data_IF_182354579460
#
_entry.id   IF_182354579460
#
_cell.length_a   1.000
_cell.length_b   1.000
_cell.length_c   1.000
_cell.angle_alpha   90.00
_cell.angle_beta   90.00
_cell.angle_gamma   90.00
#
_symmetry.space_group_name_H-M   'P 1'
#
loop_
_entity.id
_entity.type
_entity.pdbx_description
1 polymer ?
#
# COMPACT_ATOMS: atom_id res chain seq x y z
N UNK A 1 -34.02 39.46 -23.74
CA UNK A 1 -34.84 38.02 -23.97
C UNK A 1 -34.81 37.43 -22.96
N UNK A 2 -35.37 38.15 -21.14
CA UNK A 2 -35.60 37.25 -20.15
C UNK A 2 -36.99 37.39 -19.95
N UNK A 3 -38.13 37.42 -20.86
CA UNK A 3 -39.33 37.41 -20.52
C UNK A 3 -40.47 36.87 -21.44
N UNK A 4 -39.84 35.56 -22.01
CA UNK A 4 -40.52 34.86 -22.87
C UNK A 4 -41.45 33.19 -21.90
N UNK A 5 -41.14 33.23 -20.65
CA UNK A 5 -41.77 31.89 -20.17
C UNK A 5 -42.73 32.53 -18.75
N UNK A 6 -43.43 33.54 -18.70
CA UNK A 6 -44.11 34.11 -17.26
C UNK A 6 -45.66 34.20 -18.12
N UNK A 7 -46.02 33.72 -19.20
CA UNK A 7 -47.92 34.16 -19.34
C UNK A 7 -48.55 33.33 -19.43
N UNK A 8 -48.35 31.90 -19.48
CA UNK A 8 -49.68 30.64 -19.94
C UNK A 8 -49.73 29.95 -18.85
N UNK A 9 -48.81 29.40 -17.37
CA UNK A 9 -49.25 29.03 -16.87
C UNK A 9 -48.40 29.72 -15.36
N UNK A 10 -48.88 29.77 -14.29
CA UNK A 10 -48.29 30.38 -13.07
C UNK A 10 -47.53 29.68 -12.54
N UNK A 11 -46.64 29.03 -12.78
CA UNK A 11 -46.21 27.86 -12.34
C UNK A 11 -44.92 28.09 -12.90
N UNK A 12 -43.08 28.75 -12.47
CA UNK A 12 -42.18 28.55 -12.72
C UNK A 12 -41.82 26.82 -13.27
N UNK A 13 -42.21 26.66 -14.17
CA UNK A 13 -41.82 25.29 -15.14
C UNK A 13 -40.58 25.15 -15.19
N UNK A 14 -39.74 26.15 -15.74
CA UNK A 14 -37.82 26.19 -16.46
C UNK A 14 -36.94 27.19 -15.60
N UNK A 15 -35.73 27.24 -15.01
CA UNK A 15 -34.84 27.99 -14.60
C UNK A 15 -34.04 27.84 -16.18
N UNK A 16 -33.35 29.02 -16.18
CA UNK A 16 -32.37 28.99 -17.12
C UNK A 16 -31.23 29.45 -16.84
N UNK A 17 -30.45 28.09 -16.25
CA UNK A 17 -29.09 28.42 -16.13
C UNK A 17 -27.46 28.82 -16.74
N UNK A 18 -26.67 30.04 -16.33
CA UNK A 18 -25.53 30.26 -17.25
C UNK A 18 -24.37 28.98 -16.76
N UNK A 19 -23.56 28.65 -17.44
CA UNK A 19 -22.62 27.75 -17.06
C UNK A 19 -21.76 28.90 -16.35
N UNK A 20 -21.43 28.43 -14.86
CA UNK A 20 -20.07 29.32 -14.36
C UNK A 20 -18.99 27.97 -14.26
N UNK A 21 -18.35 27.57 -15.26
CA UNK A 21 -17.24 26.56 -15.07
C UNK A 21 -15.84 26.96 -15.00
N UNK A 22 -15.83 26.86 -13.18
CA UNK A 22 -14.37 27.11 -13.13
C UNK A 22 -13.70 26.41 -13.93
N UNK A 23 -12.66 26.49 -14.69
CA UNK A 23 -11.59 25.97 -15.15
C UNK A 23 -11.78 24.58 -16.92
N UNK A 24 -11.93 25.88 -18.25
CA UNK A 24 -12.20 25.29 -19.33
C UNK A 24 -13.33 25.74 -20.07
N UNK A 25 -12.96 26.48 -21.38
CA UNK A 25 -13.74 27.15 -21.87
C UNK A 25 -14.71 26.53 -22.70
N UNK A 26 -15.73 26.09 -22.88
CA UNK A 26 -16.80 25.16 -23.70
C UNK A 26 -18.27 25.87 -23.81
N UNK A 27 -18.52 26.67 -24.49
CA UNK A 27 -19.43 27.53 -24.90
C UNK A 27 -20.88 27.72 -23.97
N UNK A 28 -20.78 29.10 -23.68
CA UNK A 28 -21.89 29.77 -22.95
C UNK A 28 -23.05 29.69 -23.58
N UNK A 29 -23.37 28.65 -23.28
CA UNK A 29 -25.18 28.18 -24.12
C UNK A 29 -26.17 28.35 -22.69
N UNK A 30 -27.09 29.26 -22.66
CA UNK A 30 -27.96 28.70 -21.65
C UNK A 30 -28.78 27.39 -21.72
N UNK A 31 -28.88 26.50 -21.11
CA UNK A 31 -29.51 25.23 -20.77
C UNK A 31 -31.05 25.70 -19.96
N UNK A 32 -32.21 25.21 -20.45
CA UNK A 32 -33.26 25.20 -19.75
C UNK A 32 -33.64 24.36 -19.04
N UNK A 33 -33.87 24.34 -17.81
CA UNK A 33 -33.98 22.87 -16.86
C UNK A 33 -35.16 22.96 -16.49
N UNK A 34 -35.93 22.15 -15.75
CA UNK A 34 -37.06 22.08 -15.15
C UNK A 34 -37.03 22.26 -13.40
N UNK A 35 -37.93 23.33 -12.80
CA UNK A 35 -37.70 23.81 -11.72
C UNK A 35 -37.73 22.76 -10.98
N UNK A 36 -36.94 21.94 -9.77
CA UNK A 36 -36.76 20.86 -9.25
C UNK A 36 -36.10 19.92 -9.05
N UNK A 37 -36.16 19.68 -10.89
CA UNK A 37 -34.96 18.92 -11.28
C UNK A 37 -33.83 19.24 -11.53
N UNK A 38 -32.83 19.44 -10.96
CA UNK A 38 -31.43 19.74 -11.46
C UNK A 38 -30.68 18.41 -12.17
N UNK A 39 -31.27 18.24 -13.49
CA UNK A 39 -30.72 17.31 -14.23
C UNK A 39 -28.64 17.53 -13.66
N UNK A 40 -28.73 18.88 -13.90
CA UNK A 40 -27.25 19.53 -13.87
C UNK A 40 -26.54 19.37 -12.46
N UNK A 41 -27.09 18.97 -11.42
CA UNK A 41 -26.92 18.09 -10.27
C UNK A 41 -26.91 16.47 -10.47
N UNK A 42 -27.70 15.84 -10.89
CA UNK A 42 -27.61 14.45 -11.09
C UNK A 42 -26.51 13.99 -12.38
N UNK A 43 -26.27 14.69 -13.16
CA UNK A 43 -25.43 14.14 -14.27
C UNK A 43 -24.02 14.69 -13.39
N UNK A 44 -23.58 16.09 -12.87
CA UNK A 44 -22.30 16.36 -12.24
C UNK A 44 -22.00 15.04 -10.77
N UNK A 45 -23.05 14.03 -10.48
CA UNK A 45 -22.63 13.45 -9.56
C UNK A 45 -22.04 12.45 -9.90
N UNK A 46 -22.94 12.20 -11.28
CA UNK A 46 -22.68 10.93 -11.86
C UNK A 46 -21.17 10.79 -12.65
N UNK A 47 -21.25 12.15 -13.13
CA UNK A 47 -19.39 12.62 -13.71
C UNK A 47 -18.22 12.46 -12.52
N UNK A 48 -18.91 12.89 -11.28
CA UNK A 48 -17.84 12.89 -10.19
C UNK A 48 -17.42 12.06 -9.74
N UNK A 49 -18.72 11.23 -9.76
CA UNK A 49 -18.39 9.70 -9.09
C UNK A 49 -17.27 8.83 -10.05
N UNK A 50 -18.10 8.54 -11.27
CA UNK A 50 -16.89 8.66 -12.42
C UNK A 50 -15.37 8.86 -11.89
N UNK A 51 -15.17 10.04 -12.17
CA UNK A 51 -14.19 10.28 -11.80
C UNK A 51 -13.26 9.82 -10.52
N UNK A 52 -14.05 9.75 -9.94
CA UNK A 52 -13.71 9.17 -8.22
C UNK A 52 -12.89 7.66 -8.29
N UNK A 53 -14.01 7.50 -8.79
CA UNK A 53 -13.49 5.45 -9.33
C UNK A 53 -12.35 5.71 -10.09
N UNK A 54 -11.90 6.30 -11.20
CA UNK A 54 -11.37 6.43 -12.33
C UNK A 54 -9.57 6.67 -11.71
N UNK A 55 -10.11 7.68 -10.80
CA UNK A 55 -8.63 7.91 -10.05
C UNK A 55 -8.34 6.93 -9.01
N UNK A 56 -9.28 5.83 -9.22
CA UNK A 56 -8.29 5.12 -8.06
C UNK A 56 -7.87 3.71 -8.42
N UNK A 57 -8.83 3.15 -9.65
CA UNK A 57 -8.37 1.64 -10.15
C UNK A 57 -8.39 1.56 -12.05
N UNK A 58 -8.54 3.17 -12.34
CA UNK A 58 -8.20 3.33 -13.56
C UNK A 58 -9.25 3.32 -14.57
N UNK A 59 -10.60 2.36 -14.66
CA UNK A 59 -11.73 2.46 -14.91
C UNK A 59 -12.81 2.19 -13.82
N UNK A 60 -14.17 2.93 -14.22
CA UNK A 60 -15.34 2.67 -13.66
C UNK A 60 -16.13 1.91 -13.69
N UNK A 61 -16.76 1.61 -12.79
CA UNK A 61 -18.34 0.21 -13.28
C UNK A 61 -19.11 1.17 -12.53
N UNK A 62 -20.33 0.56 -13.73
CA UNK A 62 -21.61 1.46 -13.90
C UNK A 62 -22.56 1.29 -12.72
N UNK A 63 -22.64 0.15 -12.25
CA UNK A 63 -23.63 -0.62 -10.93
C UNK A 63 -22.68 0.29 -9.33
N UNK A 64 -21.54 0.37 -9.58
CA UNK A 64 -20.73 0.66 -8.28
C UNK A 64 -21.35 2.22 -8.29
N UNK A 65 -21.05 2.94 -9.51
CA UNK A 65 -21.21 4.23 -9.33
C UNK A 65 -22.90 4.98 -9.09
N UNK A 66 -23.12 3.93 -9.70
CA UNK A 66 -24.74 3.97 -9.64
C UNK A 66 -25.26 3.83 -7.79
N UNK A 67 -24.88 3.29 -7.34
CA UNK A 67 -24.12 2.61 -5.54
C UNK A 67 -24.07 4.14 -4.83
N UNK A 68 -22.83 4.38 -5.52
CA UNK A 68 -22.05 5.39 -5.09
C UNK A 68 -23.26 6.75 -5.07
N UNK A 69 -23.69 7.40 -5.96
CA UNK A 69 -24.71 8.34 -6.26
C UNK A 69 -26.16 8.06 -5.43
N UNK A 70 -26.65 7.11 -5.74
CA UNK A 70 -27.44 6.75 -4.32
C UNK A 70 -27.30 7.11 -2.64
N UNK A 71 -25.94 6.45 -2.63
CA UNK A 71 -25.58 7.09 -1.20
C UNK A 71 -25.48 8.27 -1.01
N UNK A 72 -25.12 9.30 -1.86
CA UNK A 72 -24.84 10.63 -1.82
C UNK A 72 -26.48 11.39 -1.85
N UNK A 73 -27.53 10.43 -1.97
CA UNK A 73 -28.81 11.24 -1.88
C UNK A 73 -29.15 11.44 -3.39
N UNK A 74 -28.53 10.88 -4.35
CA UNK A 74 -29.25 11.13 -5.76
C UNK A 74 -30.33 10.29 -5.91
N UNK A 75 -31.39 10.72 -6.45
CA UNK A 75 -32.59 9.67 -6.77
C UNK A 75 -33.10 9.90 -8.24
N UNK A 76 -32.91 8.87 -9.18
CA UNK A 76 -33.08 7.80 -9.46
C UNK A 76 -33.11 6.53 -10.20
N UNK A 77 -33.97 6.04 -11.33
CA UNK A 77 -34.24 4.73 -11.66
C UNK A 77 -32.74 4.46 -12.19
N UNK A 78 -32.60 3.13 -12.55
CA UNK A 78 -31.32 2.73 -12.78
C UNK A 78 -31.13 3.22 -14.36
N UNK A 79 -32.41 3.04 -15.58
CA UNK A 79 -32.42 3.12 -16.88
C UNK A 79 -32.27 4.88 -16.82
N UNK A 80 -32.42 5.41 -16.12
CA UNK A 80 -32.34 7.04 -16.21
C UNK A 80 -30.85 7.28 -16.27
N UNK A 81 -30.19 6.58 -15.47
CA UNK A 81 -28.77 6.84 -14.68
C UNK A 81 -28.20 6.38 -15.99
N UNK A 82 -28.89 5.55 -16.44
CA UNK A 82 -27.45 4.70 -17.67
C UNK A 82 -27.79 5.59 -18.79
N UNK A 83 -28.96 6.10 -19.27
CA UNK A 83 -28.74 7.10 -20.16
C UNK A 83 -28.31 8.58 -20.15
N UNK A 84 -28.07 8.99 -18.68
CA UNK A 84 -27.31 10.12 -18.25
C UNK A 84 -25.59 10.25 -18.40
N UNK A 85 -25.64 8.60 -17.95
CA UNK A 85 -24.06 8.06 -17.96
C UNK A 85 -23.37 8.22 -19.02
N UNK A 86 -24.21 7.40 -20.11
CA UNK A 86 -23.88 7.56 -21.49
C UNK A 86 -23.85 9.03 -22.26
N UNK A 87 -24.54 9.77 -21.68
CA UNK A 87 -24.22 11.23 -22.24
C UNK A 87 -23.34 11.66 -21.99
N UNK A 88 -22.35 11.30 -20.91
CA UNK A 88 -21.48 11.86 -20.28
C UNK A 88 -20.39 12.43 -21.40
N UNK A 89 -19.63 12.93 -21.53
CA UNK A 89 -18.53 13.88 -22.50
C UNK A 89 -17.47 12.61 -22.26
N UNK A 90 -17.11 12.17 -23.35
CA UNK A 90 -15.59 11.09 -23.50
C UNK A 90 -16.59 9.48 -23.12
N UNK A 91 -17.63 9.57 -22.53
CA UNK A 91 -18.24 7.84 -21.97
C UNK A 91 -17.78 6.92 -23.07
N UNK A 92 -17.14 5.71 -22.71
CA UNK A 92 -16.74 4.62 -23.45
C UNK A 92 -16.79 3.06 -23.09
N UNK A 93 -17.37 2.34 -23.12
CA UNK A 93 -17.81 0.78 -22.85
C UNK A 93 -16.32 0.25 -23.19
N UNK A 94 -15.47 0.31 -22.14
CA UNK A 94 -14.18 -0.85 -22.09
C UNK A 94 -14.65 -2.51 -21.84
N UNK A 95 -16.14 -2.60 -21.45
CA UNK A 95 -16.64 -4.05 -21.20
C UNK A 95 -18.07 -3.69 -20.54
N UNK A 96 -19.02 -3.98 -21.98
CA UNK A 96 -20.43 -3.12 -22.09
C UNK A 96 -21.27 -4.19 -21.02
N UNK A 97 -20.73 -5.58 -21.15
CA UNK A 97 -21.61 -6.75 -20.87
C UNK A 97 -21.41 -6.85 -19.23
N UNK A 98 -20.59 -6.18 -18.52
CA UNK A 98 -19.82 -6.06 -17.05
C UNK A 98 -20.25 -4.38 -16.53
N UNK A 99 -20.87 -4.05 -17.43
CA UNK A 99 -20.29 -2.40 -17.24
C UNK A 99 -19.39 -1.80 -17.15
N UNK A 100 -18.37 -1.67 -17.42
CA UNK A 100 -17.12 -1.19 -17.37
C UNK A 100 -16.78 -0.08 -18.31
N UNK A 101 -16.37 1.26 -17.83
CA UNK A 101 -16.33 2.08 -19.00
C UNK A 101 -15.31 3.16 -18.13
N UNK A 102 -15.07 3.73 -19.07
CA UNK A 102 -14.42 5.55 -19.06
C UNK A 102 -14.54 6.52 -19.48
N UNK A 103 -14.18 7.64 -19.35
CA UNK A 103 -14.73 9.00 -19.70
C UNK A 103 -13.35 9.62 -20.74
N UNK A 104 -12.69 8.26 -21.68
CA UNK A 104 -11.96 8.89 -22.77
C UNK A 104 -10.52 10.03 -21.93
N UNK A 105 -10.46 10.76 -23.37
CA UNK A 105 -9.80 12.31 -23.08
C UNK A 105 -10.52 13.03 -22.11
N UNK A 106 -11.57 13.28 -21.73
CA UNK A 106 -12.69 14.13 -21.08
C UNK A 106 -12.75 13.53 -19.74
N UNK A 107 -11.92 12.67 -19.25
CA UNK A 107 -11.97 11.85 -17.70
C UNK A 107 -10.97 12.69 -17.16
N UNK A 108 -10.83 12.37 -15.54
CA UNK A 108 -9.67 13.02 -14.44
C UNK A 108 -8.10 13.13 -15.51
N UNK A 109 -7.64 14.05 -15.28
CA UNK A 109 -6.34 14.16 -15.42
C UNK A 109 -5.44 13.61 -14.76
N UNK A 110 -5.81 12.60 -13.68
CA UNK A 110 -5.10 11.53 -13.07
C UNK A 110 -6.15 10.57 -13.42
N UNK A 111 -5.72 9.45 -14.04
CA UNK A 111 -5.83 8.06 -14.09
C UNK A 111 -4.48 6.89 -13.41
N UNK A 112 -5.43 6.47 -12.05
CA UNK A 112 -4.08 5.73 -11.60
C UNK A 112 -3.60 4.27 -12.33
N UNK A 113 -4.53 4.09 -12.97
CA UNK A 113 -3.90 2.66 -13.80
C UNK A 113 -2.44 3.07 -15.24
N UNK A 114 -3.59 4.29 -16.02
CA UNK A 114 -2.46 4.72 -16.75
C UNK A 114 -1.00 5.40 -16.04
N UNK A 115 -0.81 6.08 -15.00
CA UNK A 115 0.32 6.65 -14.07
C UNK A 115 1.13 5.81 -14.25
N UNK A 116 0.89 4.32 -13.34
CA UNK A 116 1.18 2.82 -12.74
C UNK A 116 1.60 2.76 -14.32
N UNK A 117 0.99 2.22 -15.23
CA UNK A 117 1.58 1.69 -16.35
C UNK A 117 2.57 2.92 -16.76
N UNK A 118 2.22 4.10 -17.16
CA UNK A 118 3.77 5.17 -17.70
C UNK A 118 5.16 4.77 -16.82
N UNK A 119 4.67 4.62 -15.35
CA UNK A 119 6.01 4.59 -14.55
C UNK A 119 6.59 3.16 -14.92
N UNK A 120 5.59 1.82 -14.88
CA UNK A 120 6.34 0.88 -15.33
C UNK A 120 7.23 0.60 -16.53
N UNK A 121 6.17 0.81 -17.29
CA UNK A 121 6.90 1.08 -19.22
C UNK A 121 8.12 2.10 -18.88
N UNK A 122 8.24 2.84 -18.45
CA UNK A 122 9.38 3.28 -18.41
C UNK A 122 10.44 3.47 -17.61
N UNK A 123 10.41 2.62 -16.41
CA UNK A 123 11.68 1.74 -16.17
C UNK A 123 12.56 0.08 -16.89
N UNK A 124 10.78 -0.01 -17.93
CA UNK A 124 11.29 -1.12 -18.45
C UNK A 124 11.83 -1.27 -19.56
N UNK A 125 13.35 -2.49 -19.49
CA UNK A 125 14.04 -2.09 -20.81
C UNK A 125 12.90 -2.79 -22.04
N UNK A 126 11.70 -3.89 -21.61
CA UNK A 126 11.23 -4.54 -22.40
C UNK A 126 10.08 -4.55 -22.74
N UNK A 127 9.35 -5.84 -23.22
CA UNK A 127 7.88 -5.69 -23.19
C UNK A 127 7.18 -5.87 -21.58
N UNK A 128 5.95 -5.14 -20.88
CA UNK A 128 5.32 -5.71 -19.63
C UNK A 128 3.90 -6.58 -19.95
N UNK A 129 3.91 -7.99 -19.65
CA UNK A 129 2.74 -8.19 -19.55
C UNK A 129 2.04 -7.26 -18.22
N UNK A 130 0.75 -7.09 -18.98
CA UNK A 130 -0.67 -6.28 -17.86
C UNK A 130 -0.82 -6.90 -16.37
N UNK A 131 -0.33 -8.16 -16.22
CA UNK A 131 -0.47 -8.55 -14.79
C UNK A 131 0.43 -8.28 -14.01
N UNK A 132 1.75 -7.74 -13.95
CA UNK A 132 2.67 -6.86 -13.43
C UNK A 132 2.16 -5.50 -13.16
N UNK A 133 1.65 -4.82 -14.11
CA UNK A 133 0.68 -3.72 -13.81
C UNK A 133 -0.70 -3.60 -13.16
N UNK A 134 -1.19 -4.83 -12.99
CA UNK A 134 -1.93 -5.26 -12.24
C UNK A 134 -1.53 -5.37 -10.35
N UNK A 135 -0.71 -5.63 -10.22
CA UNK A 135 0.13 -6.22 -9.19
C UNK A 135 0.55 -5.09 -8.63
N UNK A 136 1.39 -3.73 -9.29
CA UNK A 136 1.81 -2.74 -9.10
C UNK A 136 0.61 -1.89 -8.67
N UNK A 137 -0.85 -2.10 -9.33
CA UNK A 137 -1.76 -1.23 -8.90
C UNK A 137 -2.08 -1.92 -7.26
N UNK A 138 -2.40 -3.17 -6.69
CA UNK A 138 -2.03 -3.62 -6.01
C UNK A 138 -1.21 -2.91 -5.06
N UNK A 139 -0.29 -2.80 -5.10
CA UNK A 139 0.60 -1.86 -4.08
C UNK A 139 0.62 -0.50 -4.33
N UNK A 140 0.61 0.19 -5.33
CA UNK A 140 0.38 1.80 -5.46
C UNK A 140 -0.91 2.49 -4.52
N UNK A 141 -1.94 1.41 -3.98
CA UNK A 141 -2.59 2.13 -3.31
C UNK A 141 -2.07 2.43 -1.56
N UNK A 142 -2.53 3.17 -1.52
CA UNK A 142 -2.09 4.39 -0.16
C UNK A 142 -2.94 3.69 0.91
N UNK A 143 -2.43 2.71 1.56
CA UNK A 143 -2.42 2.67 2.68
C UNK A 143 -2.51 3.16 3.80
N UNK A 144 -2.73 4.62 3.39
CA UNK A 144 -3.17 5.63 4.63
C UNK A 144 -4.45 4.92 5.27
N UNK A 145 -3.53 5.59 6.44
CA UNK A 145 -5.12 5.07 7.81
C UNK A 145 -5.93 6.63 7.61
N UNK A 146 -7.05 5.50 6.79
CA UNK A 146 -8.09 6.41 6.21
C UNK A 146 -8.94 6.52 7.52
N UNK A 147 -9.34 7.74 7.82
CA UNK A 147 -10.28 7.54 8.93
C UNK A 147 -11.74 7.35 7.99
N UNK A 148 -12.53 6.62 9.00
CA UNK A 148 -13.89 6.23 8.60
C UNK A 148 -14.85 6.30 7.72
N UNK A 149 -14.29 7.92 7.65
CA UNK A 149 -15.48 8.55 7.17
C UNK A 149 -14.64 8.86 5.06
N UNK A 150 -13.11 8.95 5.23
CA UNK A 150 -12.55 8.82 4.00
C UNK A 150 -12.54 7.06 3.30
N UNK A 151 -13.21 6.47 4.14
CA UNK A 151 -13.01 4.75 4.10
C UNK A 151 -13.61 4.06 2.79
N UNK A 152 -13.93 4.83 1.67
CA UNK A 152 -14.88 4.61 0.54
C UNK A 152 -13.32 4.46 0.05
N UNK A 153 -12.12 4.21 -0.16
CA UNK A 153 -10.93 3.59 -0.83
C UNK A 153 -12.03 2.13 -1.64
N UNK A 154 -12.43 2.90 -2.93
CA UNK A 154 -13.20 1.34 -3.40
C UNK A 154 -12.44 0.66 -3.73
N UNK A 155 -12.23 -0.71 -2.95
CA UNK A 155 -11.54 -1.84 -3.14
C UNK A 155 -12.15 -2.94 -4.22
N UNK A 156 -12.31 -1.82 -5.01
CA UNK A 156 -12.81 -2.51 -6.59
C UNK A 156 -11.65 -2.07 -7.46
N UNK A 157 -10.83 -3.47 -7.66
CA UNK A 157 -10.05 -3.95 -8.93
C UNK A 157 -10.67 -3.81 -10.36
N UNK A 158 -10.05 -3.41 -11.24
CA UNK A 158 -10.33 -3.48 -12.44
C UNK A 158 -10.18 -5.02 -12.99
N UNK A 159 -10.95 -5.87 -13.64
CA UNK A 159 -10.39 -6.86 -13.88
C UNK A 159 -9.53 -7.03 -15.41
N UNK A 160 -8.38 -7.59 -15.65
CA UNK A 160 -7.73 -7.75 -16.79
C UNK A 160 -8.00 -7.46 -17.86
N UNK A 161 -9.20 -7.87 -18.15
CA UNK A 161 -9.65 -7.20 -19.41
C UNK A 161 -10.07 -6.15 -19.66
N UNK A 162 -10.27 -5.06 -18.89
CA UNK A 162 -10.89 -4.16 -18.43
C UNK A 162 -9.66 -3.26 -18.84
N UNK A 163 -8.41 -3.47 -18.17
CA UNK A 163 -7.30 -2.49 -17.99
C UNK A 163 -6.55 -3.10 -19.23
N UNK A 164 -6.44 -4.25 -20.14
CA UNK A 164 -6.07 -4.45 -21.62
C UNK A 164 -6.66 -3.86 -22.62
N UNK A 165 -7.64 -3.19 -22.45
CA UNK A 165 -8.74 -2.45 -23.40
C UNK A 165 -8.69 -1.33 -23.51
N UNK A 166 -8.67 -0.91 -21.87
CA UNK A 166 -8.23 0.77 -21.24
C UNK A 166 -6.57 1.22 -21.96
N UNK A 167 -5.71 0.41 -21.39
CA UNK A 167 -4.43 0.50 -22.36
C UNK A 167 -4.89 0.44 -23.95
N UNK A 168 -5.11 -0.39 -24.51
CA UNK A 168 -5.34 -0.70 -26.13
C UNK A 168 -6.28 0.96 -26.57
N UNK A 169 -6.86 2.04 -25.50
CA UNK A 169 -7.56 2.85 -26.10
C UNK A 169 -6.15 4.03 -25.78
N UNK A 170 -5.45 4.02 -24.89
CA UNK A 170 -4.37 4.66 -24.82
C UNK A 170 -3.38 5.19 -25.55
N UNK A 171 -3.30 6.51 -26.09
CA UNK A 171 -2.94 6.85 -27.10
C UNK A 171 -1.25 6.29 -26.24
N UNK A 172 0.07 6.23 -27.25
CA UNK A 172 1.66 5.75 -26.98
C UNK A 172 1.53 4.59 -26.11
N UNK A 173 0.31 3.21 -25.81
CA UNK A 173 0.78 2.05 -25.66
C UNK A 173 -0.08 1.08 -26.61
N UNK A 174 0.76 0.53 -27.37
CA UNK A 174 1.12 -0.74 -28.08
C UNK A 174 0.67 -2.05 -27.25
N UNK A 175 -0.24 -2.40 -27.47
CA UNK A 175 -0.60 -3.79 -27.18
C UNK A 175 -0.40 -5.07 -27.95
N UNK A 176 1.12 -6.25 -28.03
CA UNK A 176 1.24 -6.93 -28.37
C UNK A 176 0.95 -8.56 -27.88
N UNK A 177 1.11 -9.75 -28.44
CA UNK A 177 0.63 -10.69 -28.33
C UNK A 177 -0.79 -11.21 -27.36
N UNK A 178 -1.55 -9.87 -27.44
CA UNK A 178 -2.91 -9.91 -26.52
C UNK A 178 -2.72 -9.09 -25.24
N UNK A 179 -1.68 -9.23 -24.56
CA UNK A 179 -1.55 -8.45 -22.94
C UNK A 179 0.04 -7.95 -22.45
N UNK A 180 0.91 -8.16 -23.71
CA UNK A 180 2.27 -7.28 -23.43
C UNK A 180 1.91 -5.73 -24.20
N UNK A 181 2.13 -5.07 -22.82
CA UNK A 181 2.43 -3.83 -23.11
C UNK A 181 3.81 -3.33 -23.99
N UNK A 182 3.78 -2.29 -24.36
CA UNK A 182 4.92 -1.87 -24.96
C UNK A 182 4.72 0.18 -25.27
N UNK A 183 6.03 0.32 -24.89
CA UNK A 183 5.54 2.32 -25.31
C UNK A 183 5.34 2.23 -26.74
N UNK A 184 4.83 3.07 -27.46
CA UNK A 184 5.02 3.41 -29.05
C UNK A 184 6.24 4.52 -29.32
N UNK A 185 6.54 5.01 -27.90
CA UNK A 185 8.12 5.62 -28.11
C UNK A 185 8.88 5.74 -26.80
N UNK A 186 9.90 5.77 -26.81
CA UNK A 186 10.88 5.74 -25.18
C UNK A 186 10.54 6.73 -24.82
N UNK A 187 10.21 5.97 -22.97
CA UNK A 187 9.71 7.25 -22.22
C UNK A 187 10.73 8.14 -21.55
N UNK A 188 10.93 9.33 -21.13
CA UNK A 188 11.88 9.62 -20.41
C UNK A 188 11.45 9.57 -19.04
N UNK A 189 11.95 8.66 -17.98
CA UNK A 189 11.69 8.24 -16.62
C UNK A 189 11.90 9.34 -15.65
N UNK A 190 12.23 10.73 -16.40
CA UNK A 190 12.51 12.17 -15.45
C UNK A 190 10.81 12.41 -15.51
N UNK A 191 10.57 12.66 -16.70
CA UNK A 191 8.94 12.93 -17.07
C UNK A 191 7.99 12.55 -15.71
N UNK A 192 8.17 10.87 -15.53
CA UNK A 192 6.84 10.15 -15.15
C UNK A 192 7.65 9.61 -13.70
N UNK A 193 8.59 9.57 -13.42
CA UNK A 193 9.27 9.29 -11.70
C UNK A 193 8.99 10.30 -11.01
N UNK A 194 9.00 10.05 -9.71
CA UNK A 194 9.29 10.51 -8.87
C UNK A 194 10.84 11.01 -8.78
N UNK A 195 11.39 11.83 -7.69
CA UNK A 195 12.76 11.86 -7.64
C UNK A 195 13.28 10.33 -6.75
N UNK A 196 12.96 10.03 -5.46
CA UNK A 196 13.45 9.50 -4.77
C UNK A 196 12.90 8.40 -5.70
N UNK A 197 11.85 7.84 -6.70
CA UNK A 197 11.86 6.76 -7.68
C UNK A 197 12.85 6.31 -8.86
N UNK A 198 13.26 7.36 -9.29
CA UNK A 198 14.61 7.64 -9.55
C UNK A 198 16.18 6.94 -9.66
N UNK A 199 16.09 8.07 -7.74
CA UNK A 199 17.15 7.57 -7.23
C UNK A 199 17.31 5.60 -7.19
N UNK A 200 15.81 4.60 -6.50
CA UNK A 200 15.59 3.68 -6.64
C UNK A 200 16.23 3.27 -8.07
N UNK A 201 15.48 3.10 -8.89
CA UNK A 201 15.77 2.72 -10.47
C UNK A 201 17.50 2.84 -10.62
N UNK A 202 17.93 3.88 -10.22
CA UNK A 202 19.38 3.92 -10.71
C UNK A 202 20.32 2.63 -9.54
N UNK A 203 19.87 2.96 -8.19
CA UNK A 203 20.44 2.13 -7.52
C UNK A 203 20.08 0.71 -8.02
N UNK A 204 19.39 0.00 -8.60
CA UNK A 204 18.88 -1.34 -8.68
C UNK A 204 19.75 -1.35 -10.40
N UNK A 205 19.49 -0.30 -11.01
CA UNK A 205 20.18 -0.50 -12.42
C UNK A 205 21.55 -0.84 -12.76
N UNK A 206 22.25 -0.09 -11.49
CA UNK A 206 23.59 -0.33 -10.95
C UNK A 206 24.64 -1.58 -10.45
N UNK A 207 23.01 -2.07 -10.44
CA UNK A 207 23.27 -3.56 -9.62
C UNK A 207 22.93 -4.73 -10.55
N UNK A 208 22.35 -4.34 -11.79
CA UNK A 208 21.45 -4.92 -12.82
C UNK A 208 20.29 -5.43 -13.05
N UNK A 209 19.64 -4.86 -12.29
CA UNK A 209 18.01 -4.45 -12.19
C UNK A 209 17.49 -5.46 -10.35
N UNK A 210 18.19 -5.99 -9.83
CA UNK A 210 18.19 -6.38 -8.62
C UNK A 210 18.66 -5.88 -7.45
N UNK A 211 18.08 -6.14 -6.13
CA UNK A 211 18.99 -5.16 -4.96
C UNK A 211 18.27 -5.90 -3.54
N UNK A 212 19.22 -6.28 -2.47
CA UNK A 212 18.61 -6.45 -1.29
C UNK A 212 18.04 -5.21 -0.67
N UNK A 213 17.31 -5.06 0.48
CA UNK A 213 16.71 -3.92 1.06
C UNK A 213 17.91 -3.23 1.80
N UNK A 214 19.14 -4.10 2.43
CA UNK A 214 20.33 -3.57 2.96
C UNK A 214 21.53 -2.85 2.18
N UNK A 215 20.98 -3.28 0.75
CA UNK A 215 21.84 -2.69 -0.37
C UNK A 215 21.41 -1.43 -0.62
N UNK A 216 19.71 -1.60 -0.65
CA UNK A 216 19.15 -0.19 -1.19
C UNK A 216 18.99 0.65 -0.42
N UNK A 217 18.78 0.20 1.28
CA UNK A 217 18.84 1.22 1.81
C UNK A 217 19.91 2.02 2.26
N UNK A 218 21.35 0.84 2.46
CA UNK A 218 22.80 1.61 2.52
C UNK A 218 23.18 2.41 0.96
N UNK A 219 22.45 2.03 0.10
CA UNK A 219 23.07 3.33 -1.40
C UNK A 219 21.62 4.86 -0.96
N UNK A 220 20.71 4.21 -1.05
CA UNK A 220 19.94 6.01 -0.78
C UNK A 220 20.04 6.37 0.39
N UNK A 221 19.90 5.69 1.62
CA UNK A 221 19.72 6.33 2.82
C UNK A 221 21.56 6.66 3.54
N UNK A 222 22.09 6.14 3.63
CA UNK A 222 23.45 6.29 3.56
C UNK A 222 24.36 7.59 2.69
N UNK A 223 24.96 6.77 1.28
CA UNK A 223 25.42 7.84 0.56
C UNK A 223 24.63 8.93 -0.01
N UNK A 224 23.03 8.50 0.11
CA UNK A 224 22.43 9.91 -0.77
C UNK A 224 21.52 10.61 -0.02
N UNK A 225 21.79 10.07 1.58
CA UNK A 225 20.98 10.99 2.70
C UNK A 225 19.47 10.98 2.54
N UNK A 226 18.60 10.04 1.60
CA UNK A 226 17.55 10.15 1.57
C UNK A 226 16.93 9.34 2.89
N UNK A 227 15.33 9.91 3.62
CA UNK A 227 15.50 9.65 4.57
C UNK A 227 14.76 8.51 5.01
N UNK A 228 14.84 7.35 5.72
CA UNK A 228 14.66 6.38 6.10
C UNK A 228 13.00 6.20 5.65
N UNK A 229 11.94 6.75 6.31
CA UNK A 229 10.59 6.80 6.19
C UNK A 229 10.45 6.55 4.96
N UNK A 230 10.92 7.71 3.84
CA UNK A 230 10.73 7.86 2.71
C UNK A 230 11.25 6.86 1.79
N UNK A 231 12.45 6.08 1.47
CA UNK A 231 13.30 5.44 1.68
C UNK A 231 12.11 3.69 1.72
N UNK A 232 11.32 3.34 3.51
CA UNK A 232 10.69 2.51 3.47
C UNK A 232 9.10 2.80 2.56
N UNK A 233 8.83 4.16 2.46
CA UNK A 233 7.33 4.11 1.87
C UNK A 233 7.41 3.84 0.17
N UNK A 234 8.43 4.62 -0.30
CA UNK A 234 9.03 4.12 -1.64
C UNK A 234 8.74 2.98 -2.02
N UNK A 235 10.00 1.74 -1.80
CA UNK A 235 9.89 0.45 -1.68
C UNK A 235 8.94 -0.15 -1.48
N UNK A 236 7.72 0.03 -0.17
CA UNK A 236 6.31 -0.31 -0.39
C UNK A 236 5.69 -0.04 -1.05
N UNK A 237 5.72 1.09 -2.08
CA UNK A 237 4.15 1.81 -2.43
C UNK A 237 4.27 1.87 -4.37
N UNK A 238 6.04 1.99 -4.47
CA UNK A 238 6.46 2.27 -5.61
C UNK A 238 6.00 1.13 -6.85
N UNK A 239 5.55 1.58 -7.82
CA UNK A 239 4.86 0.53 -8.74
C UNK A 239 6.19 -0.03 -10.05
N UNK A 240 6.78 0.91 -9.66
CA UNK A 240 8.34 0.46 -10.75
C UNK A 240 9.02 -0.77 -9.69
N UNK A 241 8.49 -1.20 -8.67
CA UNK A 241 9.26 -2.36 -7.95
C UNK A 241 8.56 -3.30 -7.93
N UNK A 242 9.07 -4.34 -8.10
CA UNK A 242 8.48 -6.24 -7.48
C UNK A 242 9.36 -7.12 -6.77
N UNK A 243 8.67 -7.55 -5.15
CA UNK A 243 9.43 -8.47 -4.39
C UNK A 243 9.65 -9.16 -4.87
N UNK A 244 11.01 -9.95 -5.07
CA UNK A 244 10.95 -11.08 -5.52
C UNK A 244 10.59 -12.66 -4.32
N UNK A 245 11.41 -11.89 -3.39
CA UNK A 245 11.83 -12.60 -1.56
C UNK A 245 11.53 -11.20 -0.90
N UNK A 246 11.44 -12.54 0.79
CA UNK A 246 11.85 -11.27 1.77
C UNK A 246 13.00 -10.38 1.48
N UNK A 247 12.94 -9.19 1.21
CA UNK A 247 14.02 -8.12 1.52
C UNK A 247 14.88 -7.93 -0.27
N UNK A 248 14.32 -8.83 -1.08
CA UNK A 248 14.95 -8.78 -2.69
C UNK A 248 13.77 -8.26 -3.16
N UNK A 249 14.59 -7.00 -3.75
CA UNK A 249 13.47 -5.98 -5.05
C UNK A 249 14.10 -6.03 -6.29
N UNK A 250 13.28 -5.99 -7.18
CA UNK A 250 13.50 -5.72 -8.80
C UNK A 250 12.72 -4.76 -9.29
N UNK A 251 13.28 -4.05 -10.60
CA UNK A 251 12.64 -3.54 -11.38
C UNK A 251 11.72 -4.10 -12.25
N UNK A 252 10.36 -3.71 -11.97
CA UNK A 252 9.61 -4.49 -13.15
C UNK A 252 9.96 -4.27 -14.52
N UNK A 253 9.84 -5.59 -15.44
CA UNK A 253 9.93 -5.61 -16.67
C UNK A 253 11.67 -5.82 -16.70
N UNK A 254 12.34 -5.90 -15.95
CA UNK A 254 13.76 -6.36 -16.02
C UNK A 254 14.25 -7.69 -15.89
N UNK A 255 15.27 -8.38 -16.75
CA UNK A 255 15.64 -9.32 -16.63
C UNK A 255 16.53 -10.55 -15.62
N UNK A 256 16.23 -11.40 -14.92
CA UNK A 256 16.82 -11.64 -13.72
C UNK A 256 18.33 -12.27 -14.69
N UNK A 257 18.35 -12.72 -15.19
CA UNK A 257 19.12 -13.19 -15.94
C UNK A 257 21.02 -12.98 -16.68
N UNK A 258 20.82 -11.27 -16.00
CA UNK A 258 22.30 -10.81 -16.26
C UNK A 258 22.96 -11.30 -15.10
N UNK A 259 24.43 -11.17 -15.60
CA UNK A 259 25.42 -11.52 -14.77
C UNK A 259 25.30 -10.64 -13.41
N UNK A 260 25.40 -9.19 -13.31
CA UNK A 260 24.96 -8.79 -12.21
C UNK A 260 23.72 -9.28 -11.02
N UNK A 261 22.23 -9.37 -11.93
CA UNK A 261 21.29 -9.81 -11.13
C UNK A 261 21.88 -11.03 -10.10
N UNK A 262 22.42 -12.20 -11.40
CA UNK A 262 22.73 -12.74 -10.28
C UNK A 262 24.11 -13.50 -9.01
N UNK A 263 24.86 -12.48 -9.53
CA UNK A 263 25.69 -11.99 -8.17
C UNK A 263 24.86 -11.36 -7.00
N UNK A 264 24.62 -10.28 -7.33
CA UNK A 264 23.74 -9.68 -6.37
C UNK A 264 22.44 -10.76 -5.52
N UNK A 265 21.90 -11.93 -6.36
CA UNK A 265 20.87 -13.08 -6.19
C UNK A 265 21.51 -14.19 -5.14
N UNK A 266 23.20 -14.16 -5.46
CA UNK A 266 23.95 -15.40 -4.97
C UNK A 266 24.25 -14.16 -3.41
N UNK A 267 24.82 -12.69 -3.76
CA UNK A 267 25.07 -12.13 -2.49
C UNK A 267 24.29 -12.66 -1.20
N UNK A 268 22.68 -12.46 -1.52
CA UNK A 268 21.52 -12.05 -0.86
C UNK A 268 21.73 -13.82 -0.15
N UNK A 269 21.68 -14.65 -1.40
CA UNK A 269 21.34 -16.05 -0.40
C UNK A 269 22.83 -16.43 0.16
N UNK A 270 23.97 -16.14 0.24
CA UNK A 270 24.76 -15.97 0.74
C UNK A 270 24.72 -15.47 2.31
N UNK A 271 24.04 -13.98 2.42
CA UNK A 271 23.44 -13.22 3.92
C UNK A 271 22.47 -14.16 4.48
N UNK A 272 21.49 -14.21 3.46
CA UNK A 272 20.30 -14.89 4.12
C UNK A 272 20.66 -16.61 4.74
N UNK A 273 21.44 -16.62 4.02
CA UNK A 273 22.48 -18.13 4.48
C UNK A 273 23.49 -17.89 5.43
N UNK A 274 23.89 -16.88 5.42
CA UNK A 274 25.16 -16.41 6.49
C UNK A 274 24.10 -16.09 7.83
N UNK A 275 23.46 -15.34 7.26
CA UNK A 275 21.93 -15.19 8.63
C UNK A 275 21.51 -16.82 9.16
N UNK A 276 21.04 -17.59 8.25
CA UNK A 276 20.87 -18.81 8.87
C UNK A 276 21.79 -19.47 9.18
N UNK A 277 23.16 -19.57 9.25
CA UNK A 277 24.20 -19.55 9.67
C UNK A 277 24.98 -18.78 10.80
N UNK A 278 24.74 -17.33 11.05
CA UNK A 278 23.69 -17.04 13.10
C UNK A 278 23.02 -17.66 13.06
N UNK A 279 22.11 -18.68 12.58
CA UNK A 279 21.23 -19.67 13.09
C UNK A 279 21.86 -20.74 13.19
N UNK A 280 22.94 -21.00 12.83
CA UNK A 280 23.41 -22.30 13.83
C UNK A 280 25.32 -22.17 14.30
N UNK A 281 24.79 -21.42 15.29
CA UNK A 281 25.71 -21.28 16.16
C UNK A 281 24.74 -21.55 17.81
N UNK A 282 23.60 -21.46 17.14
CA UNK A 282 23.08 -23.08 18.07
C UNK A 282 24.03 -23.84 18.44
N UNK A 283 24.46 -23.84 19.09
CA UNK A 283 24.95 -25.16 19.73
C UNK A 283 23.78 -25.63 19.87
N UNK A 284 23.32 -26.95 19.74
CA UNK A 284 22.70 -27.48 20.83
C UNK A 284 22.53 -27.05 22.43
N UNK A 285 22.30 -25.78 22.93
CA UNK A 285 22.15 -25.41 24.39
C UNK A 285 21.27 -26.31 24.92
N UNK A 286 21.87 -27.27 25.98
CA UNK A 286 20.97 -28.72 26.33
C UNK A 286 19.83 -27.28 26.99
N UNK A 287 18.65 -28.10 26.94
CA UNK A 287 17.88 -27.60 27.27
C UNK A 287 18.21 -27.00 28.82
N UNK A 288 19.15 -26.95 29.71
CA UNK A 288 19.72 -26.70 30.88
C UNK A 288 20.47 -25.18 30.82
N UNK A 289 20.53 -24.87 29.71
CA UNK A 289 21.52 -23.49 29.54
C UNK A 289 20.39 -22.64 29.50
N UNK A 290 20.93 -21.48 30.32
CA UNK A 290 20.16 -19.86 30.66
C UNK A 290 20.21 -19.19 29.41
N UNK A 291 19.27 -18.82 28.91
CA UNK A 291 20.02 -17.91 27.47
C UNK A 291 19.42 -16.41 28.08
N UNK A 292 20.52 -15.28 27.81
CA UNK A 292 20.92 -13.87 28.08
C UNK A 292 20.70 -13.37 27.25
N UNK A 293 19.48 -12.32 27.46
CA UNK A 293 19.53 -11.12 26.22
C UNK A 293 19.64 -9.59 26.61
N UNK A 294 20.03 -8.74 26.23
CA UNK A 294 20.00 -7.42 26.34
C UNK A 294 19.45 -6.47 25.69
N UNK A 295 18.15 -6.00 25.61
CA UNK A 295 17.38 -5.67 25.28
C UNK A 295 17.28 -4.03 25.81
N UNK A 296 17.22 -3.01 24.73
CA UNK A 296 16.32 -1.95 25.04
C UNK A 296 14.67 -1.98 24.78
N UNK A 297 13.67 -2.20 25.51
CA UNK A 297 12.35 -2.11 25.27
C UNK A 297 12.18 -0.87 24.81
N UNK A 298 11.38 -0.67 23.18
CA UNK A 298 10.73 0.60 22.95
C UNK A 298 9.95 1.17 23.19
N UNK A 299 9.93 2.73 23.54
CA UNK A 299 8.80 3.39 24.37
C UNK A 299 7.18 3.00 24.03
N UNK A 300 6.93 2.08 23.14
CA UNK A 300 5.71 1.34 22.42
C UNK A 300 5.09 0.73 23.31
N UNK A 301 6.16 -0.46 23.75
CA UNK A 301 5.28 -1.68 24.47
C UNK A 301 4.80 -1.31 25.74
N UNK A 302 5.40 0.00 26.49
CA UNK A 302 4.69 -0.12 27.54
C UNK A 302 3.12 1.15 27.23
N UNK A 303 2.82 1.58 26.33
CA UNK A 303 1.26 2.02 25.91
C UNK A 303 0.84 0.71 24.90
N UNK A 304 0.87 -0.11 24.57
CA UNK A 304 0.43 -0.92 23.70
C UNK A 304 0.12 -2.34 24.59
N UNK A 305 1.13 -2.57 25.08
CA UNK A 305 1.48 -3.78 25.76
C UNK A 305 1.88 -4.99 25.12
N UNK A 306 2.06 -4.87 23.74
CA UNK A 306 2.61 -5.75 22.48
C UNK A 306 4.41 -5.36 22.86
N UNK A 307 4.70 -6.52 23.43
CA UNK A 307 6.19 -7.09 23.53
C UNK A 307 6.35 -8.15 22.34
N UNK A 308 7.16 -7.96 21.20
CA UNK A 308 7.27 -9.03 20.42
C UNK A 308 8.58 -9.88 21.06
N UNK A 309 8.65 -10.98 20.18
CA UNK A 309 10.28 -11.50 21.20
C UNK A 309 10.96 -11.18 20.51
N UNK A 310 12.45 -10.72 20.68
CA UNK A 310 13.81 -10.57 20.04
C UNK A 310 13.77 -12.04 19.30
N UNK A 311 14.36 -11.58 17.93
CA UNK A 311 14.97 -12.56 17.30
C UNK A 311 15.97 -13.72 17.95
N UNK A 312 16.30 -13.53 18.64
CA UNK A 312 17.85 -13.83 19.75
C UNK A 312 16.85 -14.88 21.06
N UNK A 313 15.46 -14.37 21.29
CA UNK A 313 14.64 -15.02 21.93
C UNK A 313 13.70 -16.17 21.36
N UNK A 314 12.98 -15.99 19.88
CA UNK A 314 12.68 -16.41 19.80
C UNK A 314 12.91 -18.27 19.29
N UNK A 315 13.62 -18.52 19.09
CA UNK A 315 13.93 -20.25 19.16
C UNK A 315 13.93 -20.97 20.36
N UNK A 316 14.00 -20.43 21.50
CA UNK A 316 14.16 -20.84 22.69
C UNK A 316 12.80 -20.77 23.61
N UNK A 317 11.39 -19.89 22.47
CA UNK A 317 10.29 -19.70 23.42
C UNK A 317 9.19 -20.67 22.20
N UNK A 318 8.35 -21.43 22.95
CA UNK A 318 7.31 -22.17 22.57
C UNK A 318 6.00 -21.13 22.44
N UNK A 319 5.20 -21.73 21.29
CA UNK A 319 4.21 -20.66 20.96
C UNK A 319 3.70 -21.01 22.12
N UNK A 320 2.08 -19.96 22.26
CA UNK A 320 0.98 -20.34 22.93
C UNK A 320 1.42 -21.43 24.49
N UNK A 321 2.54 -20.85 25.05
CA UNK A 321 2.97 -21.23 26.05
C UNK A 321 2.78 -20.26 27.15
N UNK A 322 2.53 -20.67 28.43
CA UNK A 322 3.09 -19.58 29.74
C UNK A 322 4.39 -19.58 30.66
N UNK A 323 4.75 -18.90 30.40
CA UNK A 323 5.98 -18.49 31.44
C UNK A 323 5.67 -17.83 32.88
N UNK A 324 6.53 -18.31 33.36
CA UNK A 324 6.44 -17.64 34.71
C UNK A 324 7.73 -16.51 34.37
N UNK A 325 7.09 -15.37 35.43
CA UNK A 325 8.89 -14.66 35.44
C UNK A 325 8.94 -14.38 37.00
N UNK A 326 10.00 -14.21 37.59
CA UNK A 326 10.53 -14.42 38.55
C UNK A 326 9.98 -12.61 39.45
N UNK A 327 9.76 -12.67 40.89
CA UNK A 327 8.88 -11.96 41.12
C UNK A 327 7.82 -10.95 40.63
N UNK A 328 7.17 -11.47 39.45
CA UNK A 328 6.04 -11.11 39.00
C UNK A 328 4.78 -12.42 39.33
N UNK A 329 3.70 -11.53 39.56
CA UNK A 329 2.86 -12.81 40.30
C UNK A 329 2.05 -13.61 39.27
N UNK A 330 2.11 -12.54 38.10
CA UNK A 330 0.92 -13.04 36.87
C UNK A 330 2.22 -14.07 35.60
N UNK A 331 2.07 -15.25 35.46
CA UNK A 331 2.34 -15.61 34.23
C UNK A 331 2.13 -14.76 33.01
N UNK A 332 3.05 -15.13 32.06
CA UNK A 332 3.54 -14.15 31.10
C UNK A 332 3.28 -15.39 30.04
N UNK A 333 2.65 -15.20 28.63
CA UNK A 333 1.69 -15.87 27.44
C UNK A 333 2.57 -15.76 26.20
N UNK A 334 3.19 -16.20 25.74
CA UNK A 334 3.71 -16.18 24.05
C UNK A 334 2.36 -16.45 23.77
N UNK A 335 2.07 -15.37 21.95
CA UNK A 335 1.34 -15.87 21.38
C UNK A 335 1.32 -15.90 20.06
N UNK A 336 1.79 -16.86 18.87
CA UNK A 336 2.07 -16.97 17.61
C UNK A 336 0.97 -16.36 16.55
N UNK A 337 1.74 -15.22 16.33
CA UNK A 337 0.86 -14.38 15.13
C UNK A 337 1.59 -15.10 13.88
N UNK A 338 0.73 -14.42 12.22
CA UNK A 338 1.23 -14.59 11.19
C UNK A 338 1.76 -16.11 10.51
N UNK A 339 1.41 -17.35 10.53
CA UNK A 339 1.76 -18.18 10.67
C UNK A 339 3.34 -18.63 11.42
N UNK A 340 3.36 -18.12 12.51
CA UNK A 340 4.60 -17.94 13.26
C UNK A 340 5.66 -17.15 13.12
N UNK A 341 5.28 -16.06 12.39
CA UNK A 341 6.57 -15.04 12.16
C UNK A 341 6.38 -14.48 12.95
N UNK A 342 5.62 -13.92 13.84
CA UNK A 342 5.76 -13.05 15.10
C UNK A 342 5.37 -13.61 16.26
N UNK A 343 6.22 -13.63 17.50
CA UNK A 343 6.09 -14.01 18.25
C UNK A 343 5.57 -13.73 19.68
N UNK A 344 4.57 -12.79 19.96
CA UNK A 344 4.07 -11.53 20.93
C UNK A 344 4.36 -12.56 22.52
N UNK A 345 5.32 -11.76 23.30
CA UNK A 345 4.89 -11.94 24.83
C UNK A 345 3.97 -11.21 25.77
N UNK A 346 3.28 -11.96 25.93
CA UNK A 346 1.76 -11.04 26.52
C UNK A 346 2.41 -10.62 27.91
N UNK A 347 2.10 -9.44 28.80
CA UNK A 347 1.71 -9.21 30.15
C UNK A 347 3.46 -8.93 30.14
N UNK A 348 4.38 -9.03 29.68
CA UNK A 348 5.78 -8.83 29.76
C UNK A 348 6.01 -7.24 30.00
N UNK A 349 5.24 -5.97 29.56
CA UNK A 349 5.51 -4.87 29.91
C UNK A 349 5.34 -4.57 31.10
N UNK A 350 3.87 -5.34 31.59
CA UNK A 350 3.94 -5.30 33.27
C UNK A 350 5.02 -5.94 34.29
N UNK A 351 5.51 -6.81 33.86
CA UNK A 351 6.69 -7.23 34.75
C UNK A 351 7.95 -6.25 34.56
N UNK A 352 8.35 -5.81 33.58
CA UNK A 352 8.81 -4.82 33.53
C UNK A 352 9.15 -3.73 34.07
N UNK A 353 7.67 -2.83 34.71
CA UNK A 353 7.34 -1.58 35.03
C UNK A 353 7.04 -2.19 36.50
N UNK A 354 7.00 -3.26 36.78
CA UNK A 354 6.79 -3.33 38.21
C UNK A 354 8.30 -3.08 38.50
N UNK A 355 9.27 -3.57 37.95
CA UNK A 355 10.77 -3.45 38.81
C UNK A 355 11.19 -2.48 38.46
N UNK A 356 10.62 -1.00 37.82
CA UNK A 356 11.02 0.35 38.08
C UNK A 356 11.65 0.35 36.66
N UNK A 357 11.87 -0.50 35.74
CA UNK A 357 12.52 -0.70 34.13
C UNK A 357 11.12 0.19 33.19
N UNK A 358 11.58 0.95 32.83
CA UNK A 358 11.35 2.39 31.89
C UNK A 358 11.87 2.53 30.69
N UNK A 359 11.01 3.24 30.16
CA UNK A 359 11.46 3.43 28.17
C UNK A 359 12.82 4.21 27.86
N UNK A 360 13.80 3.49 27.14
CA UNK A 360 15.30 3.66 27.41
C UNK A 360 16.02 3.08 28.19
N UNK A 361 16.01 2.39 29.35
CA UNK A 361 16.67 1.61 30.10
C UNK A 361 16.78 0.21 28.97
N UNK A 362 18.45 -0.34 29.72
CA UNK A 362 18.65 -1.43 28.92
C UNK A 362 18.48 -2.55 30.27
N UNK A 363 17.85 -3.45 29.83
CA UNK A 363 17.17 -4.88 30.21
C UNK A 363 18.14 -6.00 30.55
N UNK A 364 18.56 -6.97 31.06
CA UNK A 364 19.06 -7.99 31.03
C UNK A 364 18.26 -8.76 31.15
N UNK A 365 17.39 -9.89 29.90
CA UNK A 365 16.58 -10.89 30.14
C UNK A 365 17.16 -12.42 30.35
N UNK A 366 17.20 -13.04 31.26
CA UNK A 366 17.35 -14.30 31.52
C UNK A 366 16.25 -15.19 31.41
N UNK A 367 16.15 -15.82 30.40
CA UNK A 367 15.68 -17.09 30.20
C UNK A 367 15.80 -18.48 30.44
N UNK A 368 15.30 -19.55 31.29
CA UNK A 368 15.04 -20.50 31.32
C UNK A 368 14.58 -22.08 30.86
N UNK A 369 14.68 -22.18 29.30
CA UNK A 369 13.69 -23.20 28.52
C UNK A 369 12.97 -23.95 29.39
N UNK A 370 14.02 -24.80 29.96
CA UNK A 370 13.34 -26.02 30.86
C UNK A 370 11.96 -25.74 31.91
N UNK A 371 12.64 -24.70 32.63
CA UNK A 371 11.66 -24.71 34.13
C UNK A 371 10.80 -23.37 33.46
N UNK A 372 10.24 -22.77 31.26
CA UNK A 372 9.67 -21.41 31.73
C UNK A 372 9.50 -20.69 32.34
N UNK A 373 10.49 -19.86 32.54
CA UNK A 373 10.62 -19.10 33.43
C UNK A 373 11.60 -17.91 32.89
N UNK A 374 11.49 -16.51 33.41
CA UNK A 374 12.14 -15.68 33.19
C UNK A 374 13.03 -14.87 34.43
N UNK A 375 14.12 -14.02 34.36
CA UNK A 375 14.57 -13.34 35.41
C UNK A 375 15.01 -12.04 34.51
N UNK A 376 14.05 -10.92 35.11
CA UNK A 376 14.84 -9.64 34.38
C UNK A 376 15.36 -8.67 35.58
N UNK A 377 16.25 -8.22 34.92
CA UNK A 377 17.20 -7.15 35.68
C UNK A 377 17.58 -6.00 35.25
N UNK A 378 17.74 -4.78 35.31
CA UNK A 378 17.86 -3.50 35.29
C UNK A 378 19.55 -3.68 34.41
N UNK A 379 20.16 -3.73 33.63
CA UNK A 379 21.64 -3.54 32.88
C UNK A 379 22.27 -2.40 33.41
N UNK A 380 23.06 -2.40 34.52
CA UNK A 380 24.08 -1.30 34.93
C UNK A 380 25.03 -0.82 34.08
N UNK A 381 25.33 -0.32 33.19
CA UNK A 381 26.93 0.60 32.63
C UNK A 381 27.43 -0.54 32.31
N UNK A 382 26.88 -1.48 32.03
CA UNK A 382 28.11 -2.78 30.76
C UNK A 382 27.99 -2.27 29.70
N UNK A 383 28.99 -2.09 28.89
CA UNK A 383 29.03 -1.95 27.56
C UNK A 383 28.57 -3.27 26.91
N UNK A 384 27.42 -3.79 26.84
CA UNK A 384 26.86 -4.98 26.06
C UNK A 384 26.50 -4.88 24.85
N UNK A 385 26.38 -5.63 23.67
CA UNK A 385 25.76 -6.07 22.60
C UNK A 385 24.69 -5.43 22.66
N UNK A 386 23.95 -4.32 22.40
CA UNK A 386 22.26 -4.69 22.75
C UNK A 386 21.24 -4.63 21.42
N UNK A 387 20.61 -5.62 21.64
CA UNK A 387 19.63 -6.03 20.39
C UNK A 387 18.34 -4.92 20.38
N UNK A 388 18.81 -3.77 19.31
CA UNK A 388 17.75 -2.57 19.11
C UNK A 388 16.58 -3.86 18.42
N UNK A 389 15.21 -3.63 19.03
CA UNK A 389 13.92 -3.63 18.43
C UNK A 389 13.98 -2.87 17.26
N UNK A 390 14.21 -4.54 15.67
CA UNK A 390 13.47 -3.86 14.62
C UNK A 390 11.49 -3.85 14.48
N UNK A 391 10.98 -2.32 14.50
CA UNK A 391 9.41 -2.39 14.36
C UNK A 391 9.51 -3.32 13.70
N UNK A 392 8.83 -4.06 13.46
CA UNK A 392 7.50 -4.54 12.77
C UNK A 392 6.47 -3.89 12.50
N UNK A 393 6.06 -2.52 11.75
CA UNK A 393 4.97 -2.00 11.98
C UNK A 393 3.71 -2.66 11.47
N UNK A 394 3.28 -3.82 11.89
CA UNK A 394 2.35 -4.54 11.53
C UNK A 394 0.89 -4.12 12.86
N UNK A 395 0.24 -2.84 12.67
CA UNK A 395 -0.64 -2.22 13.24
C UNK A 395 -1.78 -2.90 13.13
N UNK A 396 -2.00 -3.96 14.07
CA UNK A 396 -2.94 -5.07 14.33
C UNK A 396 -3.93 -4.37 15.46
N UNK A 397 -4.98 -3.66 15.24
CA UNK A 397 -6.11 -2.94 16.17
C UNK A 397 -6.21 -3.90 17.45
N UNK A 398 -5.90 -3.30 18.77
CA UNK A 398 -5.71 -3.57 20.02
C UNK A 398 -7.62 -3.46 20.41
N UNK A 399 -8.60 -4.52 20.42
CA UNK A 399 -9.86 -4.38 20.98
C UNK A 399 -9.56 -4.36 22.64
N UNK A 400 -9.80 -3.73 23.48
CA UNK A 400 -10.05 -3.97 24.84
C UNK A 400 -10.96 -4.69 25.80
N UNK A 401 -11.85 -4.93 24.74
CA UNK A 401 -12.71 -5.83 25.49
C UNK A 401 -12.96 -7.11 25.10
N UNK A 402 -12.20 -7.69 26.27
CA UNK A 402 -12.55 -9.27 26.37
C UNK A 402 -11.14 -9.62 27.18
N UNK A 403 -11.60 -9.71 28.54
CA UNK A 403 -11.31 -10.10 29.50
C UNK A 403 -12.37 -10.77 30.43
#
# INVERSE_FOLDING_TARGET
MYEFGTEVLATRVFEVQRNVTGHTILRDEPVACRVGDSPSSSGRAIYEMSCKMIRTCGAAQAQFVYGLCAHQGAVFNYASFQGLLQALPGFEWLEERTGWFWLGQYGPAENKALHVTWKILAVSALRVDIAHVVSALARSRRRINVTVEDAFELEVDAPRSVLVELMRRTPGIEIRQMDDLVPSAPIRPEEVLSQTELLVRDALLARGGIGSWSELRQALCGDLGVLPITFHMTIGTSPIIETLDHGLYRLVGNFIGTEAALRTFQRWQASAKGSASTQSNGSKASQDEVVVVHLKPPPVIFRSGAFDAPSSLKPFLLPDTSYSVDGFERAVATRSYDDGRVLRIRGMHRALAQRGIGPGDTVRVELYPAARRFVLSKAQGESVDVEEFVEDDNGADWDPAGA
#
